data_IF_997728026830
#
_entry.id   IF_997728026830
#
_cell.length_a   1.000
_cell.length_b   1.000
_cell.length_c   1.000
_cell.angle_alpha   90.00
_cell.angle_beta   90.00
_cell.angle_gamma   90.00
#
_symmetry.space_group_name_H-M   'P 1'
#
loop_
_entity.id
_entity.type
_entity.pdbx_description
1 polymer ?
#
# COMPACT_ATOMS: atom_id res chain seq x y z
N UNK A 1 -3.34 9.12 15.23
CA UNK A 1 -4.12 8.10 14.97
C UNK A 1 -6.22 7.82 15.82
N UNK A 2 -5.91 8.81 16.92
CA UNK A 2 -7.05 8.42 17.57
C UNK A 2 -8.56 9.21 17.05
N UNK A 3 -7.98 10.66 15.91
CA UNK A 3 -8.87 11.50 15.10
C UNK A 3 -9.87 10.63 14.21
N UNK A 4 -9.29 9.49 13.77
CA UNK A 4 -9.83 9.19 12.44
C UNK A 4 -10.56 8.07 13.46
N UNK A 5 -10.67 7.14 14.29
CA UNK A 5 -11.38 5.78 15.13
C UNK A 5 -12.32 7.01 15.95
N UNK A 6 -11.94 7.77 16.53
CA UNK A 6 -13.15 8.43 17.35
C UNK A 6 -13.97 9.69 16.78
N UNK A 7 -13.35 10.65 15.45
CA UNK A 7 -14.59 11.53 15.12
C UNK A 7 -15.27 11.03 13.85
N UNK A 8 -14.69 9.91 12.96
CA UNK A 8 -15.03 8.93 11.95
C UNK A 8 -15.93 7.80 12.44
N UNK A 9 -16.32 7.32 13.39
CA UNK A 9 -16.50 5.79 13.90
C UNK A 9 -16.08 4.75 12.40
N UNK A 10 -14.94 4.87 12.42
CA UNK A 10 -14.48 3.65 11.30
C UNK A 10 -13.73 2.67 11.96
N UNK A 11 -13.82 1.40 11.60
CA UNK A 11 -12.98 0.36 11.96
C UNK A 11 -12.15 0.26 10.86
N UNK A 12 -10.47 0.64 11.29
CA UNK A 12 -9.38 0.64 10.67
C UNK A 12 -8.43 -0.31 10.75
N UNK A 13 -9.01 -1.11 11.89
CA UNK A 13 -7.79 -1.89 12.09
C UNK A 13 -8.21 -3.44 11.51
N UNK A 14 -9.32 -3.27 10.98
CA UNK A 14 -10.01 -4.80 10.39
C UNK A 14 -10.17 -4.71 8.90
N UNK A 15 -9.09 -5.35 7.68
CA UNK A 15 -9.57 -5.39 6.65
C UNK A 15 -10.78 -5.54 6.14
N UNK A 16 -11.48 -5.25 5.09
CA UNK A 16 -13.04 -5.22 4.61
C UNK A 16 -13.04 -6.65 4.07
N UNK A 17 -12.14 -7.19 3.01
CA UNK A 17 -11.79 -8.58 1.94
C UNK A 17 -11.18 -9.49 2.69
N UNK A 18 -9.97 -9.16 3.61
CA UNK A 18 -9.91 -11.20 3.99
C UNK A 18 -9.79 -10.90 5.87
N UNK A 19 -10.65 -9.74 6.42
CA UNK A 19 -11.22 -9.76 7.82
C UNK A 19 -9.66 -9.98 8.58
N UNK A 20 -8.52 -10.05 8.31
CA UNK A 20 -7.57 -9.56 9.09
C UNK A 20 -7.19 -8.35 9.77
N UNK A 21 -6.35 -8.14 10.70
CA UNK A 21 -5.53 -7.20 10.96
C UNK A 21 -4.93 -6.52 10.44
N UNK A 22 -5.45 -4.91 10.06
CA UNK A 22 -4.43 -4.12 9.76
C UNK A 22 -3.49 -2.78 10.27
N UNK A 23 -2.83 -2.04 9.78
CA UNK A 23 -1.76 -2.21 10.78
C UNK A 23 -1.46 -0.45 9.79
N UNK A 24 -1.52 0.39 10.50
CA UNK A 24 -1.70 1.82 10.18
C UNK A 24 0.00 2.23 10.08
N UNK A 25 0.71 2.61 9.32
CA UNK A 25 2.16 2.93 8.57
C UNK A 25 2.30 4.25 8.71
N UNK A 26 0.96 5.38 7.98
CA UNK A 26 1.10 6.78 8.11
C UNK A 26 0.16 7.43 8.54
N UNK A 27 0.49 8.62 8.88
CA UNK A 27 -0.90 9.83 8.98
C UNK A 27 -0.57 10.54 8.16
N UNK A 28 -1.21 11.41 7.11
CA UNK A 28 -1.52 12.70 6.66
C UNK A 28 -2.04 13.47 6.52
N UNK A 29 -1.98 14.49 8.02
CA UNK A 29 -2.65 15.35 8.33
C UNK A 29 -2.99 16.59 7.44
N UNK A 30 -1.94 16.92 6.77
CA UNK A 30 -1.76 18.24 6.06
C UNK A 30 -2.51 18.73 5.09
N UNK A 31 -3.22 19.98 5.15
CA UNK A 31 -4.43 19.84 3.69
C UNK A 31 -3.89 20.15 2.40
N UNK A 32 -2.95 20.89 2.23
CA UNK A 32 -1.89 20.70 0.91
C UNK A 32 -1.58 19.47 0.33
N UNK A 33 -1.26 18.26 1.07
CA UNK A 33 -0.78 17.15 0.89
C UNK A 33 -2.07 16.16 0.41
N UNK A 34 -2.97 16.56 1.25
CA UNK A 34 -4.51 15.75 1.20
C UNK A 34 -5.00 16.19 -0.47
N UNK A 35 -4.76 17.61 -0.21
CA UNK A 35 -5.51 18.03 -2.29
C UNK A 35 -4.61 17.40 -3.30
N UNK A 36 -3.47 17.63 -3.16
CA UNK A 36 -2.22 17.25 -4.20
C UNK A 36 -2.56 15.68 -4.51
N UNK A 37 -2.59 14.78 -3.38
CA UNK A 37 -3.57 13.50 -3.29
C UNK A 37 -4.36 13.41 -4.35
N UNK A 38 -5.69 13.98 -3.74
CA UNK A 38 -6.99 13.93 -4.07
C UNK A 38 -6.93 14.33 -5.70
N UNK A 39 -5.91 15.17 -5.99
CA UNK A 39 -5.66 15.85 -7.76
C UNK A 39 -5.21 14.81 -8.21
N UNK A 40 -3.61 14.08 -7.92
CA UNK A 40 -3.58 12.88 -8.22
C UNK A 40 -4.39 11.92 -8.86
N UNK A 41 -4.96 11.10 -7.89
CA UNK A 41 -6.20 10.39 -7.79
C UNK A 41 -6.83 10.27 -8.92
N UNK A 42 -7.19 11.78 -9.20
CA UNK A 42 -8.75 11.75 -10.28
C UNK A 42 -8.08 12.18 -11.39
N UNK A 43 -7.02 12.74 -11.42
CA UNK A 43 -6.41 12.23 -13.03
C UNK A 43 -5.60 11.03 -13.65
N UNK A 44 -5.59 10.41 -12.42
CA UNK A 44 -5.36 8.53 -12.74
C UNK A 44 -6.55 7.64 -13.58
N UNK A 45 -7.56 7.74 -13.72
CA UNK A 45 -8.95 7.44 -13.89
C UNK A 45 -8.73 6.12 -13.65
N UNK A 46 -9.19 5.21 -12.76
CA UNK A 46 -9.20 3.94 -12.42
C UNK A 46 -8.07 3.05 -12.93
N UNK A 47 -6.73 3.78 -13.00
CA UNK A 47 -5.69 3.00 -13.41
C UNK A 47 -5.70 2.01 -12.33
N UNK A 48 -6.44 0.82 -12.52
CA UNK A 48 -6.44 -0.66 -12.17
C UNK A 48 -4.81 -1.15 -12.28
N UNK A 49 -3.59 -0.79 -11.66
CA UNK A 49 -2.65 -0.49 -11.09
C UNK A 49 -2.36 -1.99 -10.99
N UNK A 50 -3.02 -3.44 -11.65
CA UNK A 50 -2.32 -4.32 -11.70
C UNK A 50 -1.39 -4.17 -13.10
N UNK A 51 -0.35 -3.29 -12.43
CA UNK A 51 1.30 -3.35 -12.76
C UNK A 51 1.48 -4.37 -12.69
N UNK A 52 1.43 -5.52 -13.99
CA UNK A 52 2.00 -7.21 -13.87
C UNK A 52 3.31 -6.46 -13.14
N UNK A 53 3.22 -6.90 -12.05
CA UNK A 53 4.40 -7.14 -10.84
C UNK A 53 5.40 -8.56 -11.76
N UNK A 54 6.40 -7.72 -12.24
CA UNK A 54 7.87 -8.64 -12.96
C UNK A 54 7.82 -10.10 -12.12
N UNK A 55 7.40 -11.18 -12.74
CA UNK A 55 7.39 -12.24 -12.03
C UNK A 55 8.65 -12.53 -10.63
N UNK A 56 8.22 -12.59 -9.63
CA UNK A 56 9.24 -12.82 -8.36
C UNK A 56 10.33 -13.54 -8.91
N UNK A 57 11.94 -12.74 -8.88
CA UNK A 57 12.93 -13.62 -9.32
C UNK A 57 13.29 -14.76 -8.69
N UNK A 58 13.47 -15.71 -9.21
CA UNK A 58 14.38 -16.87 -8.52
C UNK A 58 15.14 -16.59 -7.72
N UNK A 59 15.68 -16.97 -6.39
CA UNK A 59 16.77 -16.71 -5.22
C UNK A 59 17.85 -17.02 -6.54
N UNK A 60 19.09 -16.06 -6.11
CA UNK A 60 20.06 -17.05 -7.02
C UNK A 60 20.33 -18.47 -6.48
N UNK A 61 20.62 -19.39 -7.89
CA UNK A 61 21.22 -20.16 -7.20
C UNK A 61 22.67 -20.75 -6.93
N UNK A 62 22.61 -21.27 -5.76
CA UNK A 62 23.77 -21.49 -4.89
C UNK A 62 24.57 -22.73 -5.68
N UNK A 63 25.48 -22.50 -6.37
CA UNK A 63 26.17 -23.51 -6.40
C UNK A 63 26.74 -23.78 -8.38
N UNK A 64 27.15 -22.86 -9.17
CA UNK A 64 27.88 -22.51 -10.27
C UNK A 64 29.02 -21.69 -10.02
N UNK A 65 29.89 -21.81 -9.02
CA UNK A 65 31.15 -21.54 -8.97
C UNK A 65 31.85 -22.50 -8.99
N UNK A 66 32.37 -23.47 -10.72
CA UNK A 66 33.29 -23.79 -10.62
C UNK A 66 34.80 -23.58 -9.62
N UNK A 67 34.74 -24.40 -8.89
CA UNK A 67 36.31 -24.54 -8.13
C UNK A 67 37.14 -25.41 -9.12
N UNK A 68 37.79 -24.68 -10.27
CA UNK A 68 39.09 -25.14 -11.09
C UNK A 68 40.36 -25.12 -10.23
#
# INVERSE_FOLDING_TARGET
MQRLKHVFNIDIETCEKCQGPVKIIACIEDPVAIAKIIKHLKGKGESNNTALLPPGRAPPQMGLVDHS
#
